data_IF_596086790493
#
_entry.id   IF_596086790493
#
_cell.length_a   1.000
_cell.length_b   1.000
_cell.length_c   1.000
_cell.angle_alpha   90.00
_cell.angle_beta   90.00
_cell.angle_gamma   90.00
#
_symmetry.space_group_name_H-M   'P 1'
#
loop_
_entity.id
_entity.type
_entity.pdbx_description
1 polymer ?
#
# COMPACT_ATOMS: atom_id res chain seq x y z
N UNK A 1 -20.04 -26.59 11.40
CA UNK A 1 -18.90 -26.99 10.55
C UNK A 1 -17.90 -25.71 10.11
N UNK A 2 -16.57 -25.51 10.20
CA UNK A 2 -15.60 -24.88 9.91
C UNK A 2 -15.50 -24.34 8.36
N UNK A 3 -15.99 -23.08 7.92
CA UNK A 3 -16.12 -23.08 6.20
C UNK A 3 -14.72 -22.43 6.41
N UNK A 4 -14.21 -23.45 5.09
CA UNK A 4 -12.72 -23.31 4.60
C UNK A 4 -12.37 -21.80 3.57
N UNK A 5 -11.45 -21.14 4.31
CA UNK A 5 -11.37 -19.50 3.55
C UNK A 5 -10.68 -19.94 2.08
N UNK A 6 -11.36 -19.55 1.16
CA UNK A 6 -11.17 -19.65 -0.05
C UNK A 6 -9.56 -18.66 -0.87
N UNK A 7 -8.99 -18.09 0.16
CA UNK A 7 -7.99 -16.88 -0.09
C UNK A 7 -6.52 -17.12 0.76
N UNK A 8 -5.54 -16.78 -0.31
CA UNK A 8 -4.68 -17.45 0.37
C UNK A 8 -3.65 -16.30 0.43
N UNK A 9 -3.06 -15.58 1.98
CA UNK A 9 -2.16 -14.52 1.44
C UNK A 9 -0.86 -14.53 0.92
N UNK A 10 -0.74 -14.36 -0.12
CA UNK A 10 0.63 -14.72 -0.81
C UNK A 10 1.93 -13.60 0.20
N UNK A 11 1.62 -12.43 0.06
CA UNK A 11 2.73 -11.60 0.49
C UNK A 11 2.01 -10.41 1.37
N UNK A 12 2.75 -9.85 2.17
CA UNK A 12 2.85 -8.38 3.35
C UNK A 12 3.92 -7.63 3.63
N UNK A 13 3.65 -6.57 2.76
CA UNK A 13 4.59 -5.37 2.40
C UNK A 13 5.02 -4.24 3.35
N UNK A 14 5.30 -3.86 3.42
CA UNK A 14 5.80 -2.92 4.37
C UNK A 14 5.93 -1.91 3.66
N UNK A 15 5.78 -0.76 2.80
CA UNK A 15 5.70 0.36 2.19
C UNK A 15 6.40 1.39 2.52
N UNK A 16 7.66 1.87 2.48
CA UNK A 16 7.64 3.41 3.03
C UNK A 16 7.93 4.50 2.04
N UNK A 17 7.73 5.75 2.29
CA UNK A 17 8.00 7.15 1.34
C UNK A 17 9.18 7.21 0.45
N UNK A 18 9.56 6.90 -0.65
CA UNK A 18 10.77 7.49 -1.33
C UNK A 18 10.42 8.90 -1.28
N UNK A 19 11.68 9.39 -1.46
CA UNK A 19 12.12 10.74 -1.47
C UNK A 19 12.23 11.11 -3.32
N UNK A 20 11.31 11.59 -4.06
CA UNK A 20 11.76 11.72 -5.53
C UNK A 20 12.87 12.92 -5.66
N UNK A 21 13.70 13.29 -4.96
CA UNK A 21 14.89 14.00 -5.16
C UNK A 21 16.09 13.48 -4.58
N UNK A 22 15.99 11.35 -4.63
CA UNK A 22 17.32 10.87 -4.04
C UNK A 22 18.13 11.63 -5.35
N UNK A 23 19.44 12.38 -5.50
CA UNK A 23 20.27 12.48 -6.21
C UNK A 23 21.52 11.19 -6.14
N UNK A 24 22.21 10.38 -6.11
CA UNK A 24 22.75 9.38 -5.62
C UNK A 24 24.29 9.74 -4.49
N UNK A 25 23.87 11.01 -3.92
CA UNK A 25 24.92 11.26 -3.00
C UNK A 25 24.18 10.67 -1.85
N UNK A 26 25.03 9.92 -0.47
CA UNK A 26 24.63 9.71 0.51
C UNK A 26 24.32 10.82 1.59
N UNK A 27 23.18 11.77 0.83
CA UNK A 27 22.98 12.67 2.22
C UNK A 27 23.02 12.09 3.60
N UNK A 28 23.26 12.61 4.77
CA UNK A 28 23.08 11.60 6.38
C UNK A 28 21.82 12.56 6.36
N UNK A 29 20.80 11.19 6.63
CA UNK A 29 19.66 11.38 6.98
C UNK A 29 19.56 12.52 8.02
N UNK A 30 19.14 13.69 7.73
CA UNK A 30 18.99 15.05 8.88
C UNK A 30 17.81 14.10 9.75
N UNK A 31 18.13 14.22 10.41
CA UNK A 31 16.78 14.09 11.42
C UNK A 31 15.54 14.89 10.99
N UNK A 32 14.72 14.37 10.06
CA UNK A 32 13.56 14.89 9.63
C UNK A 32 12.70 15.41 10.94
N UNK A 33 12.85 16.80 11.08
CA UNK A 33 11.24 17.70 12.32
C UNK A 33 10.32 16.58 12.11
N UNK A 34 9.92 16.11 13.48
CA UNK A 34 8.76 15.45 14.11
C UNK A 34 7.80 15.98 12.94
N UNK A 35 6.82 15.36 11.48
CA UNK A 35 6.53 15.93 11.09
C UNK A 35 5.01 15.68 11.86
N UNK A 36 4.64 16.70 12.97
CA UNK A 36 3.21 15.86 14.10
C UNK A 36 2.39 16.85 13.49
N UNK A 37 1.30 16.14 12.91
CA UNK A 37 0.14 16.43 12.80
C UNK A 37 -0.50 16.66 14.15
N UNK A 38 -1.21 17.64 14.47
CA UNK A 38 -2.13 18.27 15.57
C UNK A 38 -3.07 17.54 14.73
N UNK A 39 -4.31 16.76 15.58
CA UNK A 39 -5.80 16.00 15.52
C UNK A 39 -6.56 17.55 15.29
N UNK A 40 -7.32 18.16 14.82
CA UNK A 40 -8.48 18.70 14.70
C UNK A 40 -9.05 18.12 15.35
N UNK A 41 -10.28 18.80 15.72
CA UNK A 41 -11.81 18.25 16.65
C UNK A 41 -12.78 18.02 15.80
N UNK A 42 -12.05 18.26 14.72
CA UNK A 42 -13.49 17.32 13.33
C UNK A 42 -12.63 15.82 13.69
N UNK A 43 -11.59 15.50 13.59
CA UNK A 43 -10.71 14.08 13.00
C UNK A 43 -10.83 13.20 14.41
N UNK A 44 -11.50 14.16 15.64
CA UNK A 44 -11.55 13.32 16.48
C UNK A 44 -12.69 12.49 16.85
N UNK A 45 -13.96 13.24 15.98
CA UNK A 45 -15.53 12.86 15.97
C UNK A 45 -14.57 11.09 15.12
N UNK A 46 -13.88 11.08 14.25
CA UNK A 46 -13.86 9.41 13.38
C UNK A 46 -13.11 8.78 14.24
N UNK A 47 -12.12 8.97 15.33
CA UNK A 47 -11.43 7.76 16.15
C UNK A 47 -12.97 6.96 16.76
N UNK A 48 -13.97 7.25 16.75
CA UNK A 48 -15.08 6.49 17.55
C UNK A 48 -15.28 5.73 16.61
N UNK A 49 -15.11 5.94 15.06
CA UNK A 49 -15.35 4.81 13.68
C UNK A 49 -14.55 3.25 13.76
N UNK A 50 -15.02 2.91 13.87
CA UNK A 50 -14.52 1.64 13.51
C UNK A 50 -13.25 1.18 12.00
N UNK A 51 -12.40 1.11 11.75
CA UNK A 51 -11.80 1.02 10.42
C UNK A 51 -11.85 0.58 9.33
N UNK A 52 -12.27 1.34 7.87
CA UNK A 52 -12.95 1.91 7.16
C UNK A 52 -12.77 0.65 5.91
N UNK A 53 -12.89 -0.35 5.73
CA UNK A 53 -12.73 -1.56 4.57
C UNK A 53 -13.44 -1.06 2.98
N UNK A 54 -12.35 -1.20 2.02
CA UNK A 54 -12.73 -0.45 0.33
C UNK A 54 -12.67 -2.08 -0.18
N UNK A 55 -13.09 -2.43 -1.03
CA UNK A 55 -12.95 -3.46 -1.88
C UNK A 55 -12.95 -2.73 -3.59
N UNK A 56 -11.97 -2.84 -4.19
CA UNK A 56 -11.96 -2.39 -5.58
C UNK A 56 -11.72 -3.73 -6.55
N UNK A 57 -12.70 -3.85 -7.19
CA UNK A 57 -12.71 -5.29 -8.35
C UNK A 57 -12.28 -4.71 -9.43
N UNK A 58 -10.92 -5.26 -10.29
CA UNK A 58 -10.27 -4.53 -11.42
C UNK A 58 -10.23 -5.87 -12.49
N UNK A 59 -10.81 -5.81 -13.64
CA UNK A 59 -10.94 -6.51 -14.93
C UNK A 59 -9.29 -6.58 -15.27
N UNK A 60 -8.06 -7.99 -15.05
CA UNK A 60 -6.87 -7.53 -15.85
C UNK A 60 -7.12 -9.02 -17.26
N UNK A 61 -6.95 -7.79 -17.90
CA UNK A 61 -6.73 -8.60 -19.85
C UNK A 61 -5.56 -9.41 -19.38
N UNK A 62 -6.50 -10.71 -19.34
CA UNK A 62 -5.76 -11.61 -19.89
C UNK A 62 -5.40 -11.91 -20.86
N UNK A 63 -3.85 -11.88 -21.40
CA UNK A 63 -2.96 -12.16 -22.68
C UNK A 63 -4.00 -13.49 -23.53
N UNK A 64 -5.00 -12.72 -24.76
CA UNK A 64 -5.53 -13.40 -25.49
C UNK A 64 -4.33 -14.54 -26.35
N UNK A 65 -3.72 -15.09 -25.83
CA UNK A 65 -2.70 -15.81 -26.51
C UNK A 65 -3.72 -17.40 -26.83
N UNK A 66 -4.13 -17.02 -28.08
CA UNK A 66 -4.63 -17.82 -29.05
C UNK A 66 -4.21 -19.57 -28.97
N UNK A 67 -3.97 -20.50 -27.85
CA UNK A 67 -3.47 -21.13 -28.11
C UNK A 67 -3.98 -21.98 -26.73
N UNK A 68 -4.81 -23.51 -26.98
CA UNK A 68 -5.91 -24.10 -26.24
C UNK A 68 -5.02 -24.55 -24.55
N UNK A 69 -4.60 -23.79 -24.30
CA UNK A 69 -4.37 -23.96 -22.92
C UNK A 69 -4.17 -22.94 -21.51
N UNK A 70 -5.25 -22.10 -21.56
CA UNK A 70 -5.39 -21.00 -20.54
C UNK A 70 -4.63 -21.81 -19.35
N UNK A 71 -3.53 -21.28 -18.72
CA UNK A 71 -3.25 -22.34 -17.50
C UNK A 71 -3.73 -20.99 -16.78
N UNK A 72 -3.86 -21.20 -15.55
CA UNK A 72 -3.73 -20.17 -14.30
C UNK A 72 -2.43 -19.56 -14.09
N UNK A 73 -1.74 -20.07 -14.60
CA UNK A 73 -0.50 -19.60 -13.95
C UNK A 73 -0.04 -18.18 -14.78
N UNK A 74 -0.39 -18.01 -16.20
CA UNK A 74 0.00 -16.79 -16.87
C UNK A 74 -0.26 -15.49 -16.38
N UNK A 75 -1.47 -15.16 -15.98
CA UNK A 75 -2.24 -13.96 -15.23
C UNK A 75 -1.46 -14.09 -13.57
N UNK A 76 -1.01 -15.17 -13.02
CA UNK A 76 -0.30 -14.86 -11.71
C UNK A 76 0.83 -14.14 -11.85
N UNK A 77 1.53 -14.97 -12.94
CA UNK A 77 3.20 -14.07 -13.32
C UNK A 77 2.98 -12.51 -13.47
N UNK A 78 2.15 -12.31 -14.25
CA UNK A 78 1.52 -10.51 -14.88
C UNK A 78 1.57 -10.22 -13.77
N UNK A 79 0.62 -10.50 -12.46
CA UNK A 79 0.37 -9.70 -11.46
C UNK A 79 1.57 -9.89 -10.60
N UNK A 80 2.28 -11.17 -10.07
CA UNK A 80 3.53 -10.55 -9.27
C UNK A 80 5.00 -10.22 -9.97
N UNK A 81 5.28 -10.32 -11.90
CA UNK A 81 6.18 -9.57 -11.77
C UNK A 81 5.83 -8.06 -12.67
N UNK A 82 4.87 -7.56 -12.59
CA UNK A 82 4.68 -5.89 -13.49
C UNK A 82 3.70 -5.81 -12.41
N UNK A 83 2.39 -6.03 -11.75
CA UNK A 83 1.36 -5.15 -11.33
C UNK A 83 1.75 -4.63 -10.11
N UNK A 84 2.31 -6.06 -9.36
CA UNK A 84 2.97 -5.94 -7.76
C UNK A 84 3.84 -4.52 -7.53
N UNK A 85 5.13 -4.83 -8.20
CA UNK A 85 6.26 -3.93 -8.05
C UNK A 85 5.47 -2.04 -8.54
N UNK A 86 4.74 -2.33 -9.73
CA UNK A 86 4.37 -0.92 -9.75
C UNK A 86 3.50 -0.19 -8.82
N UNK A 87 2.79 -1.42 -8.50
CA UNK A 87 1.59 -0.87 -6.94
C UNK A 87 2.42 -0.56 -6.11
N UNK A 88 3.44 -0.95 -5.94
CA UNK A 88 4.75 -0.63 -4.67
C UNK A 88 5.65 0.47 -4.52
N UNK A 89 5.79 0.37 -5.82
CA UNK A 89 6.38 1.88 -6.20
C UNK A 89 5.44 2.87 -6.25
N UNK A 90 4.58 2.79 -6.83
CA UNK A 90 3.56 3.77 -7.01
C UNK A 90 2.97 4.41 -5.46
N UNK A 91 2.71 3.73 -4.86
CA UNK A 91 2.06 3.44 -3.55
C UNK A 91 2.98 4.48 -2.62
N UNK A 92 4.40 3.39 -2.95
CA UNK A 92 5.39 4.86 -1.89
C UNK A 92 5.76 6.06 -2.72
N UNK A 93 5.68 6.62 -3.80
CA UNK A 93 5.63 8.00 -4.51
C UNK A 93 4.54 8.92 -3.63
N UNK A 94 3.04 8.06 -3.99
CA UNK A 94 1.91 8.69 -2.78
C UNK A 94 2.11 9.33 -1.90
N UNK A 95 2.14 7.79 -1.07
CA UNK A 95 2.97 8.24 0.45
C UNK A 95 3.66 9.43 0.50
N UNK A 96 4.58 9.73 -0.34
CA UNK A 96 5.48 10.63 -0.26
C UNK A 96 4.49 12.05 0.07
N UNK A 97 3.46 12.04 -0.83
CA UNK A 97 2.92 13.53 -0.99
C UNK A 97 2.18 13.36 0.29
N UNK A 98 1.16 12.15 0.57
CA UNK A 98 0.06 12.21 1.52
C UNK A 98 1.04 11.48 3.18
N UNK A 99 2.06 12.21 3.42
CA UNK A 99 2.83 12.21 4.97
C UNK A 99 2.19 11.33 6.11
N UNK A 100 0.75 12.03 6.08
CA UNK A 100 -0.04 11.85 7.33
C UNK A 100 -0.31 10.18 7.36
N UNK A 101 -0.54 9.28 5.99
CA UNK A 101 -0.80 7.82 6.17
C UNK A 101 0.55 7.11 6.15
N UNK A 102 1.74 7.55 6.46
CA UNK A 102 2.50 6.74 6.58
C UNK A 102 2.87 6.70 8.49
N UNK A 103 2.48 8.08 9.18
CA UNK A 103 2.38 8.12 10.40
C UNK A 103 1.81 7.15 10.99
N UNK A 104 2.26 7.26 12.51
CA UNK A 104 1.11 6.44 13.51
C UNK A 104 0.21 7.42 14.22
N UNK A 105 -0.72 7.05 14.45
CA UNK A 105 -1.51 7.89 15.88
C UNK A 105 -1.14 7.71 16.60
N UNK A 106 -1.01 8.23 17.91
CA UNK A 106 -0.03 8.65 18.94
C UNK A 106 -0.95 9.26 20.08
N UNK A 107 -1.48 8.68 21.09
CA UNK A 107 -2.19 9.05 21.82
C UNK A 107 -1.01 9.91 23.13
N UNK A 108 -1.08 11.10 23.33
CA UNK A 108 -0.48 11.47 25.20
C UNK A 108 -0.54 11.28 25.59
N UNK A 109 0.29 10.48 26.51
CA UNK A 109 -0.11 9.52 27.76
C UNK A 109 -0.20 10.77 28.89
N UNK A 110 -1.06 10.42 29.87
CA UNK A 110 -1.99 11.47 30.77
C UNK A 110 -0.95 11.29 32.28
#
# INVERSE_FOLDING_TARGET
MAQQNPVEVVEVCKVASVDPDHHPHPRPAAPSSPNSFTLSLFNLSWLRFPPSSRLLFHQIPTPNTTTTTSTSGDAVSLFFDSILPILKSSLSLTLHHFSPLVGNLTWLPN
#
